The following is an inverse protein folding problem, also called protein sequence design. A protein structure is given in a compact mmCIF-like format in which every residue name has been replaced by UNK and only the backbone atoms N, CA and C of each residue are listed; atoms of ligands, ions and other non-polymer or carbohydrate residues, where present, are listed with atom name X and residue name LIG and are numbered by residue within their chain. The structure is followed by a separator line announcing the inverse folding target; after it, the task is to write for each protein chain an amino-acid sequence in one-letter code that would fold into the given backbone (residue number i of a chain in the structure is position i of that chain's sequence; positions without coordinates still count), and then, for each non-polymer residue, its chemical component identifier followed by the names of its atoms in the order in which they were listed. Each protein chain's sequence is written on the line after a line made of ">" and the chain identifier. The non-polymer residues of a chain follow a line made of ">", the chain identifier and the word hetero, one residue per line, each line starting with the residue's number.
data_IF_239237356692
#
_entry.id   IF_239237356692
#
_cell.length_a   1.000
_cell.length_b   1.000
_cell.length_c   1.000
_cell.angle_alpha   90.00
_cell.angle_beta   90.00
_cell.angle_gamma   90.00
#
_symmetry.space_group_name_H-M   'P 1'
#
loop_
_entity.id
_entity.type
_entity.pdbx_description
1 polymer ?
#
# COMPACT_ATOMS: atom_id res chain seq x y z
N UNK A 1 18.57 1.22 -50.55
CA UNK A 1 17.05 1.15 -49.35
C UNK A 1 17.48 1.12 -48.29
N UNK A 2 17.65 2.08 -47.71
CA UNK A 2 18.33 2.21 -46.44
C UNK A 2 18.01 1.75 -44.93
N UNK A 3 18.36 0.66 -44.34
CA UNK A 3 18.16 0.31 -43.42
C UNK A 3 17.97 1.11 -42.19
N UNK A 4 16.74 2.07 -41.79
CA UNK A 4 16.93 2.65 -40.49
C UNK A 4 16.82 2.36 -39.13
N UNK A 5 17.96 2.07 -38.32
CA UNK A 5 18.24 1.43 -37.35
C UNK A 5 17.29 2.25 -36.51
N UNK A 6 16.49 1.01 -35.34
CA UNK A 6 15.82 1.88 -34.66
C UNK A 6 16.47 2.25 -33.28
N UNK A 7 17.50 3.46 -33.22
CA UNK A 7 18.35 3.71 -32.30
C UNK A 7 17.61 4.95 -31.31
N UNK A 8 16.26 5.07 -31.27
CA UNK A 8 15.29 5.64 -30.32
C UNK A 8 14.91 5.03 -29.48
N UNK A 9 15.80 4.33 -28.40
CA UNK A 9 14.95 3.86 -27.06
C UNK A 9 16.36 3.97 -25.63
N UNK A 10 17.43 4.91 -26.41
CA UNK A 10 18.02 5.11 -25.24
C UNK A 10 18.52 6.58 -24.39
N UNK A 11 17.34 7.28 -24.23
CA UNK A 11 17.14 8.56 -23.53
C UNK A 11 16.65 7.93 -21.97
N UNK A 12 17.91 7.09 -21.47
CA UNK A 12 17.57 6.17 -20.09
C UNK A 12 18.22 7.62 -18.99
N UNK A 13 17.68 8.93 -18.84
CA UNK A 13 17.89 9.77 -17.94
C UNK A 13 17.59 10.08 -16.83
N UNK A 14 15.98 8.91 -16.72
CA UNK A 14 15.10 9.14 -15.53
C UNK A 14 15.01 7.60 -15.06
N UNK A 15 15.44 6.43 -14.64
CA UNK A 15 15.21 5.50 -14.76
C UNK A 15 14.84 4.78 -13.20
N UNK A 16 13.64 5.92 -12.86
CA UNK A 16 13.38 5.21 -11.57
C UNK A 16 12.05 6.24 -11.55
N UNK A 17 10.61 5.15 -11.56
CA UNK A 17 9.41 5.52 -11.57
C UNK A 17 9.36 6.38 -10.41
N UNK A 18 8.59 7.51 -10.18
CA UNK A 18 8.46 8.13 -8.96
C UNK A 18 7.86 7.20 -8.15
N UNK A 19 8.09 7.00 -6.74
CA UNK A 19 7.79 6.28 -5.56
C UNK A 19 5.91 7.02 -5.74
N UNK A 20 5.52 7.87 -5.51
CA UNK A 20 4.51 8.91 -5.43
C UNK A 20 3.65 8.19 -6.61
N UNK A 21 4.25 7.01 -7.59
CA UNK A 21 3.24 6.89 -8.93
C UNK A 21 3.33 5.21 -8.52
N UNK A 22 4.06 4.50 -7.92
CA UNK A 22 4.72 3.48 -7.67
C UNK A 22 3.86 2.87 -6.12
N UNK A 23 2.97 4.22 -5.25
CA UNK A 23 2.65 3.51 -3.98
C UNK A 23 1.11 3.05 -4.41
N UNK A 24 1.23 1.74 -4.31
CA UNK A 24 0.14 0.97 -4.13
C UNK A 24 -1.03 1.16 -3.19
N UNK A 25 -0.15 1.55 -1.82
CA UNK A 25 -1.09 2.11 -0.40
C UNK A 25 -2.10 2.62 -0.96
N UNK A 26 -3.57 2.27 -0.42
CA UNK A 26 -4.83 3.27 -0.40
C UNK A 26 -4.37 4.51 0.21
N UNK A 27 -5.10 5.92 -0.91
CA UNK A 27 -5.01 7.08 -0.25
C UNK A 27 -5.67 7.29 1.16
N UNK A 28 -6.85 6.76 0.95
CA UNK A 28 -7.50 6.46 2.49
C UNK A 28 -6.56 5.58 3.79
N UNK A 29 -6.84 6.59 5.08
CA UNK A 29 -6.63 5.96 6.05
C UNK A 29 -7.10 4.31 6.34
N UNK A 30 -6.18 3.75 7.67
CA UNK A 30 -6.76 2.52 7.67
C UNK A 30 -8.31 2.43 8.12
N UNK A 31 -8.49 1.28 7.32
CA UNK A 31 -10.14 1.03 7.91
C UNK A 31 -9.96 -0.33 9.11
N UNK A 32 -11.03 -0.25 10.17
CA UNK A 32 -11.16 -1.31 10.62
C UNK A 32 -11.26 -2.77 10.60
N UNK A 33 -11.50 -3.09 9.01
CA UNK A 33 -11.48 -3.98 8.55
C UNK A 33 -9.67 -4.73 7.87
N UNK A 34 -9.52 -3.30 7.42
CA UNK A 34 -7.91 -3.59 7.44
C UNK A 34 -6.91 -3.86 8.57
N UNK A 35 -7.33 -3.78 9.49
CA UNK A 35 -6.68 -3.88 11.01
C UNK A 35 -7.04 -5.58 11.10
N UNK A 36 -8.33 -6.02 11.09
CA UNK A 36 -8.80 -6.83 11.13
C UNK A 36 -8.49 -8.48 9.92
N UNK A 37 -8.14 -7.93 8.93
CA UNK A 37 -7.74 -8.71 7.75
C UNK A 37 -6.09 -9.12 7.92
N UNK A 38 -5.58 -7.50 7.95
CA UNK A 38 -3.87 -7.58 8.42
C UNK A 38 -3.51 -8.66 9.62
N UNK A 39 -4.23 -8.22 10.76
CA UNK A 39 -4.48 -9.36 11.85
C UNK A 39 -4.56 -11.16 11.43
N UNK A 40 -5.19 -11.34 10.47
CA UNK A 40 -5.33 -12.89 9.65
C UNK A 40 -6.44 -13.57 10.66
N UNK A 41 -7.66 -12.16 10.84
CA UNK A 41 -8.46 -12.55 11.71
C UNK A 41 -9.95 -12.37 10.90
N UNK A 42 -10.88 -13.75 10.57
CA UNK A 42 -12.26 -13.45 10.02
C UNK A 42 -13.64 -12.10 10.20
N UNK A 43 -13.53 -11.04 9.56
CA UNK A 43 -14.40 -10.17 9.69
C UNK A 43 -15.76 -10.22 10.57
N UNK A 44 -15.32 -10.80 11.42
CA UNK A 44 -16.85 -10.39 12.22
C UNK A 44 -17.40 -9.77 13.26
N UNK A 45 -18.28 -9.35 13.99
CA UNK A 45 -18.48 -7.86 14.22
C UNK A 45 -17.64 -7.03 15.71
N UNK A 46 -17.35 -8.58 16.36
CA UNK A 46 -16.30 -8.66 17.22
C UNK A 46 -15.05 -7.92 17.38
N UNK A 47 -14.79 -8.91 15.84
CA UNK A 47 -13.54 -8.21 15.65
C UNK A 47 -13.09 -6.89 14.49
N UNK A 48 -14.07 -6.40 14.86
CA UNK A 48 -14.46 -4.84 13.96
C UNK A 48 -14.21 -3.95 15.44
N UNK A 49 -15.09 -4.12 16.27
CA UNK A 49 -15.34 -3.87 17.45
C UNK A 49 -13.94 -3.74 18.53
N UNK A 50 -13.13 -4.32 18.55
CA UNK A 50 -11.38 -4.68 18.76
C UNK A 50 -10.68 -3.94 17.70
N UNK A 51 -11.27 -3.55 16.18
CA UNK A 51 -10.31 -3.41 15.63
C UNK A 51 -10.21 -1.31 15.51
N UNK A 52 -11.68 -1.45 15.75
CA UNK A 52 -12.15 0.36 16.30
C UNK A 52 -11.15 0.95 17.32
N UNK A 53 -11.55 0.15 18.54
CA UNK A 53 -10.87 0.34 19.67
C UNK A 53 -9.48 0.66 19.94
N UNK A 54 -8.74 -0.44 18.51
CA UNK A 54 -7.12 -0.46 18.79
C UNK A 54 -6.50 0.73 17.63
N UNK A 55 -7.79 1.36 16.57
CA UNK A 55 -7.50 2.32 15.77
C UNK A 55 -7.52 3.55 16.31
N UNK A 56 -8.69 3.73 17.52
CA UNK A 56 -8.65 4.86 17.93
C UNK A 56 -7.34 4.85 18.59
N UNK A 57 -6.47 3.69 19.92
CA UNK A 57 -6.12 4.03 21.06
C UNK A 57 -4.47 4.41 20.13
N UNK A 58 -4.22 3.70 18.76
CA UNK A 58 -2.42 3.50 18.73
C UNK A 58 -2.77 4.28 17.41
N UNK A 59 -3.55 4.82 16.68
CA UNK A 59 -3.98 5.12 15.36
C UNK A 59 -3.56 4.53 14.12
N UNK A 60 -3.88 5.32 12.78
CA UNK A 60 -2.81 4.01 11.94
C UNK A 60 -1.36 3.35 11.91
N UNK A 61 -0.73 3.61 12.90
CA UNK A 61 0.87 3.47 13.35
C UNK A 61 0.17 1.77 14.40
N UNK A 62 -1.33 1.41 14.56
CA UNK A 62 -1.62 0.39 15.19
C UNK A 62 -1.16 -1.21 13.93
N UNK A 63 -1.22 -0.77 12.76
CA UNK A 63 -0.99 -1.97 11.74
C UNK A 63 0.72 -2.39 11.58
N UNK A 64 1.54 -1.21 11.38
CA UNK A 64 2.96 -1.12 11.23
C UNK A 64 3.44 -2.10 12.97
N UNK A 65 2.76 -1.79 13.73
CA UNK A 65 3.15 -2.51 15.11
C UNK A 65 2.53 -3.76 15.27
N UNK A 66 1.66 -4.02 13.93
CA UNK A 66 0.57 -5.50 14.08
C UNK A 66 1.70 -6.50 13.44
N UNK A 67 2.24 -5.74 11.90
CA UNK A 67 2.82 -6.61 11.35
C UNK A 67 4.46 -6.27 11.14
N UNK A 68 4.98 -7.09 12.15
CA UNK A 68 6.67 -6.48 11.93
C UNK A 68 7.38 -6.46 10.59
#
# INVERSE_FOLDING_TARGET
>A
MATSTPEESRSSDDVRTPDALLHSAPSSNVTPEDMVMASGRDVTPQNLDWARRKLESEGPAAIEKLLP
#
